data_IF_460001197604
#
_entry.id   IF_460001197604
#
_cell.length_a   1.000
_cell.length_b   1.000
_cell.length_c   1.000
_cell.angle_alpha   90.00
_cell.angle_beta   90.00
_cell.angle_gamma   90.00
#
_symmetry.space_group_name_H-M   'P 1'
#
loop_
_entity.id
_entity.type
_entity.pdbx_description
1 polymer ?
#
# COMPACT_ATOMS: atom_id res chain seq x y z
N UNK A 1 -1.24 -13.20 -12.97
CA UNK A 1 -1.39 -13.41 -11.69
C UNK A 1 -0.51 -12.17 -10.55
N UNK A 2 -1.43 -11.58 -9.43
CA UNK A 2 -0.38 -10.47 -9.06
C UNK A 2 0.91 -10.68 -8.01
N UNK A 3 1.48 -10.37 -8.16
CA UNK A 3 3.16 -10.31 -7.02
C UNK A 3 3.06 -9.46 -6.24
N UNK A 4 3.94 -9.73 -4.84
CA UNK A 4 4.35 -8.75 -4.26
C UNK A 4 4.72 -7.51 -5.29
N UNK A 5 5.63 -7.53 -6.10
CA UNK A 5 6.37 -6.59 -6.93
C UNK A 5 5.44 -5.91 -7.43
N UNK A 6 3.93 -6.62 -8.27
CA UNK A 6 3.49 -5.45 -8.51
C UNK A 6 2.96 -4.71 -7.89
N UNK A 7 2.72 -5.60 -6.95
CA UNK A 7 1.73 -4.37 -5.98
C UNK A 7 2.58 -3.34 -5.62
N UNK A 8 3.79 -2.97 -5.44
CA UNK A 8 4.55 -2.43 -4.89
C UNK A 8 4.87 -1.11 -5.96
N UNK A 9 5.45 -1.87 -7.26
CA UNK A 9 5.40 -0.97 -8.10
C UNK A 9 4.04 0.01 -8.60
N UNK A 10 2.85 -0.52 -8.37
CA UNK A 10 1.50 0.13 -8.40
C UNK A 10 1.44 1.27 -7.51
N UNK A 11 1.48 0.80 -6.12
CA UNK A 11 1.80 1.84 -5.17
C UNK A 11 2.77 3.24 -5.41
N UNK A 12 3.63 2.62 -5.62
CA UNK A 12 4.99 4.10 -5.87
C UNK A 12 4.17 4.53 -7.18
N UNK A 13 3.48 4.08 -8.21
CA UNK A 13 2.72 4.83 -9.49
C UNK A 13 2.09 5.94 -8.90
N UNK A 14 1.15 5.48 -8.03
CA UNK A 14 0.14 6.26 -7.68
C UNK A 14 0.23 7.08 -6.30
N UNK A 15 1.05 6.99 -6.11
CA UNK A 15 1.33 7.95 -4.22
C UNK A 15 2.90 7.36 -4.14
N UNK A 16 2.79 9.07 -4.16
CA UNK A 16 4.59 9.54 -3.78
C UNK A 16 4.73 8.84 -2.19
N UNK A 17 5.63 7.80 -2.42
CA UNK A 17 5.84 7.24 -0.90
C UNK A 17 7.27 6.88 -0.64
N UNK A 18 7.91 7.25 0.65
CA UNK A 18 9.45 7.32 0.82
C UNK A 18 9.74 6.02 1.74
N UNK A 19 8.94 4.95 0.99
CA UNK A 19 9.40 3.24 1.52
C UNK A 19 8.20 2.57 1.22
N UNK A 20 7.93 1.66 0.58
CA UNK A 20 7.16 0.49 0.17
C UNK A 20 7.76 -0.76 0.54
N UNK A 21 7.58 -1.65 1.03
CA UNK A 21 7.73 -2.90 1.23
C UNK A 21 6.82 -3.80 1.03
N UNK A 22 6.64 -4.67 0.50
CA UNK A 22 4.98 -5.93 0.23
C UNK A 22 5.71 -7.35 0.17
N UNK A 23 5.13 -8.01 1.17
CA UNK A 23 6.17 -9.90 0.33
C UNK A 23 3.84 -10.47 0.60
N UNK A 24 3.96 -11.57 0.48
CA UNK A 24 2.99 -12.20 0.32
C UNK A 24 3.32 -13.47 -0.61
N UNK A 25 2.14 -14.40 -0.59
CA UNK A 25 2.12 -16.04 -0.78
C UNK A 25 1.61 -16.12 -2.42
N UNK A 26 0.86 -14.71 -3.00
CA UNK A 26 0.24 -14.67 -3.93
C UNK A 26 -1.79 -14.95 -3.60
N UNK A 27 -1.73 -15.15 -2.36
CA UNK A 27 -3.22 -14.85 -2.02
C UNK A 27 -3.28 -13.56 -0.63
N UNK A 28 -2.05 -14.27 -0.27
CA UNK A 28 -2.06 -13.34 1.48
C UNK A 28 -0.87 -12.40 1.13
N UNK A 29 -1.54 -10.55 0.84
CA UNK A 29 -0.08 -9.90 0.95
C UNK A 29 -0.23 -8.91 2.06
N UNK A 30 1.52 -8.67 2.43
CA UNK A 30 1.65 -7.91 3.29
C UNK A 30 2.03 -6.48 3.20
N UNK A 31 1.88 -5.38 3.53
CA UNK A 31 2.80 -4.11 2.54
C UNK A 31 2.86 -3.48 3.77
N UNK A 32 4.14 -2.53 3.80
CA UNK A 32 4.36 -1.31 4.96
C UNK A 32 4.38 -0.15 3.51
N UNK A 33 3.84 0.80 4.30
CA UNK A 33 3.77 1.96 3.27
C UNK A 33 4.23 3.05 4.29
N UNK A 34 5.56 3.82 4.12
CA UNK A 34 5.65 5.26 4.27
C UNK A 34 5.38 6.42 3.38
N UNK A 35 4.70 7.28 3.61
CA UNK A 35 4.16 8.49 2.82
C UNK A 35 3.74 10.11 3.88
N UNK A 36 4.33 11.02 3.30
CA UNK A 36 3.88 12.15 4.05
C UNK A 36 2.49 12.21 3.57
N UNK A 37 2.10 11.56 2.79
CA UNK A 37 0.65 11.86 2.30
C UNK A 37 -0.46 11.44 3.16
N UNK A 38 -0.20 10.38 4.18
CA UNK A 38 -0.51 10.13 5.01
C UNK A 38 -1.01 10.71 6.37
N UNK A 39 0.24 12.29 6.41
CA UNK A 39 0.12 13.20 7.26
C UNK A 39 -1.44 13.75 7.55
N UNK A 40 -1.53 13.49 8.82
CA UNK A 40 -3.23 14.03 9.19
C UNK A 40 -4.30 13.47 8.65
N UNK A 41 -3.94 12.31 8.23
CA UNK A 41 -5.10 11.26 7.77
C UNK A 41 -5.41 10.22 8.83
N UNK A 42 -6.57 9.84 8.96
CA UNK A 42 -7.24 8.61 9.82
C UNK A 42 -6.20 7.60 8.83
N UNK A 43 -7.00 6.32 10.01
CA UNK A 43 -5.98 5.47 9.18
C UNK A 43 -6.75 4.49 8.07
N UNK A 44 -8.19 4.53 8.37
CA UNK A 44 -9.21 4.44 6.97
C UNK A 44 -9.34 5.11 6.05
N UNK A 45 -8.37 6.80 5.91
CA UNK A 45 -8.22 7.79 5.22
C UNK A 45 -6.94 7.29 4.41
N UNK A 46 -5.86 6.74 5.00
CA UNK A 46 -4.73 6.41 4.42
C UNK A 46 -4.94 4.68 3.77
N UNK A 47 -5.92 4.18 4.15
CA UNK A 47 -6.13 2.69 3.42
C UNK A 47 -6.61 3.04 2.21
N UNK A 48 -7.55 4.24 2.32
CA UNK A 48 -8.73 4.38 0.87
C UNK A 48 -7.78 4.61 -0.22
N UNK A 49 -6.84 5.54 0.46
CA UNK A 49 -5.70 6.61 -0.34
C UNK A 49 -4.14 5.22 -1.47
N UNK A 50 -4.36 4.46 -0.59
CA UNK A 50 -3.23 3.34 -1.14
C UNK A 50 -4.34 2.56 -1.83
N UNK A 51 -5.50 1.91 -1.73
CA UNK A 51 -6.40 1.11 -2.38
C UNK A 51 -6.83 1.88 -3.84
N UNK A 52 -6.66 3.21 -3.74
CA UNK A 52 -6.70 4.31 -5.15
C UNK A 52 -6.06 4.40 -5.85
N UNK A 53 -4.60 4.01 -5.00
CA UNK A 53 -2.89 3.87 -5.73
C UNK A 53 -3.55 2.80 -6.62
N UNK A 54 -3.81 1.83 -5.77
CA UNK A 54 -3.46 0.18 -6.90
C UNK A 54 -4.82 -0.07 -7.38
N UNK A 55 -5.85 0.57 -7.92
CA UNK A 55 -6.39 0.68 -8.79
C UNK A 55 -7.25 -0.66 -8.61
N UNK A 56 -8.54 -0.83 -9.61
CA UNK A 56 -9.30 -1.63 -9.44
C UNK A 56 -9.38 -2.72 -10.34
N UNK A 57 -7.95 -2.95 -11.10
CA UNK A 57 -7.39 -4.24 -11.36
C UNK A 57 -6.85 -5.05 -10.85
N UNK A 58 -5.88 -4.27 -9.94
CA UNK A 58 -5.12 -4.97 -9.21
C UNK A 58 -5.93 -5.28 -7.55
N UNK A 59 -6.51 -4.77 -7.59
CA UNK A 59 -8.12 -4.80 -6.12
C UNK A 59 -8.59 -6.13 -6.17
N UNK A 60 -9.03 -6.28 -7.59
CA UNK A 60 -10.13 -7.49 -8.05
C UNK A 60 -8.67 -8.48 -7.88
N UNK A 61 -7.56 -8.66 -7.94
CA UNK A 61 -6.75 -10.25 -7.88
C UNK A 61 -6.29 -10.34 -6.38
N UNK A 62 -6.23 -9.13 -5.44
CA UNK A 62 -5.86 -9.39 -3.96
C UNK A 62 -6.85 -9.74 -3.40
N UNK A 63 -6.64 -11.38 -3.00
CA UNK A 63 -7.63 -11.74 -2.01
C UNK A 63 -7.76 -11.41 -0.54
N UNK A 64 -6.63 -11.03 0.17
CA UNK A 64 -6.24 -10.41 1.36
C UNK A 64 -4.84 -9.48 1.44
N UNK A 65 -5.31 -8.28 1.81
CA UNK A 65 -4.11 -7.26 2.03
C UNK A 65 -4.14 -6.73 3.60
N UNK A 66 -3.08 -7.00 3.96
CA UNK A 66 -2.93 -6.31 5.19
C UNK A 66 -1.79 -5.15 4.92
N UNK A 67 -1.88 -3.90 5.50
CA UNK A 67 -0.93 -2.52 5.38
C UNK A 67 -0.96 -2.34 6.39
N UNK A 68 0.83 -1.66 6.74
CA UNK A 68 0.77 -0.78 7.77
C UNK A 68 0.57 0.65 7.19
N UNK A 69 0.46 1.69 7.63
CA UNK A 69 0.22 2.90 6.80
C UNK A 69 1.11 3.83 7.72
N UNK A 70 2.38 4.41 7.33
CA UNK A 70 3.09 5.16 8.25
C UNK A 70 3.70 6.51 7.88
N UNK A 71 3.44 7.79 8.83
CA UNK A 71 4.21 9.03 7.98
C UNK A 71 5.20 8.83 8.31
N UNK A 72 6.48 9.57 7.66
CA UNK A 72 7.52 9.33 8.12
C UNK A 72 7.83 9.68 9.18
N UNK A 73 7.44 10.67 10.63
CA UNK A 73 8.17 11.01 11.40
C UNK A 73 7.31 9.36 12.43
N UNK A 74 6.23 8.83 11.86
CA UNK A 74 5.78 7.90 12.59
C UNK A 74 6.44 6.52 12.61
N UNK A 75 7.23 6.59 11.15
CA UNK A 75 8.25 5.53 11.23
C UNK A 75 9.42 5.35 12.05
N UNK A 76 9.95 6.68 12.60
CA UNK A 76 10.60 6.73 13.88
C UNK A 76 12.15 6.97 12.73
#
# INVERSE_FOLDING_TARGET
MTTPDDIKRTIEAGLACEHVAVDGDGQHFQAVIVSAAFEGLSRVKRHQLVYGALGDRIRAEIHALSMQTLTPSERG
#
